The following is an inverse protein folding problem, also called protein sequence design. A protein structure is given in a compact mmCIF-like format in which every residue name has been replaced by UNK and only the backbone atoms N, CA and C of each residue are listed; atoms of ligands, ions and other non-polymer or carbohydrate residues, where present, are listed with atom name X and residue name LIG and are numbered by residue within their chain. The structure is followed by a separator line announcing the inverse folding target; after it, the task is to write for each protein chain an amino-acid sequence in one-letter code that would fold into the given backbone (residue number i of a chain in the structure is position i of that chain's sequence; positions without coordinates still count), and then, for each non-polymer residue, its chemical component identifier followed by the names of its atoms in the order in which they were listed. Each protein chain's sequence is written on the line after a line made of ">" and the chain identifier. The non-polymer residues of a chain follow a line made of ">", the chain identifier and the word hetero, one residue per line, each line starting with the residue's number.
data_IF_425101250803
#
_entry.id   IF_425101250803
#
_cell.length_a   1.000
_cell.length_b   1.000
_cell.length_c   1.000
_cell.angle_alpha   90.00
_cell.angle_beta   90.00
_cell.angle_gamma   90.00
#
_symmetry.space_group_name_H-M   'P 1'
#
loop_
_entity.id
_entity.type
_entity.pdbx_description
1 polymer ?
#
# COMPACT_ATOMS: atom_id res chain seq x y z
N UNK A 1 12.08 -14.39 27.45
CA UNK A 1 11.92 -13.88 25.97
C UNK A 1 11.24 -12.77 25.74
N UNK A 2 12.24 -11.73 25.66
CA UNK A 2 11.55 -10.50 25.05
C UNK A 2 11.24 -10.22 23.55
N UNK A 3 10.09 -10.58 23.12
CA UNK A 3 9.79 -10.29 21.72
C UNK A 3 9.76 -8.76 21.83
N UNK A 4 11.04 -7.51 21.23
CA UNK A 4 10.84 -6.81 20.73
C UNK A 4 10.00 -6.35 19.16
N UNK A 5 8.59 -5.76 19.64
CA UNK A 5 7.61 -5.42 18.79
C UNK A 5 8.29 -4.81 17.92
N UNK A 6 8.68 -4.84 16.70
CA UNK A 6 9.50 -3.76 15.78
C UNK A 6 8.12 -3.16 14.96
N UNK A 7 8.06 -2.04 14.91
CA UNK A 7 6.83 -1.13 14.38
C UNK A 7 7.17 -1.11 13.34
N UNK A 8 6.50 -1.85 12.49
CA UNK A 8 6.34 -1.64 10.91
C UNK A 8 5.86 -0.40 10.28
N UNK A 9 7.09 0.43 10.08
CA UNK A 9 6.42 1.39 9.46
C UNK A 9 6.24 1.20 7.61
N UNK A 10 5.07 0.99 7.10
CA UNK A 10 4.81 0.68 5.95
C UNK A 10 4.62 2.00 5.03
N UNK A 11 5.74 2.10 4.49
CA UNK A 11 5.62 3.72 3.49
C UNK A 11 4.85 2.67 2.45
N UNK A 12 3.47 2.85 2.40
CA UNK A 12 2.78 2.63 1.33
C UNK A 12 2.55 3.62 0.34
N UNK A 13 2.79 3.58 -0.88
CA UNK A 13 2.73 4.28 -2.20
C UNK A 13 1.20 3.37 -2.83
N UNK A 14 0.22 4.34 -2.89
CA UNK A 14 -1.25 4.18 -3.52
C UNK A 14 -0.86 4.32 -4.99
N UNK A 15 -1.45 2.68 -5.57
CA UNK A 15 -1.89 2.81 -6.92
C UNK A 15 -3.01 4.00 -7.22
N UNK A 16 -3.07 5.31 -7.14
CA UNK A 16 -3.68 6.33 -7.46
C UNK A 16 -4.54 5.24 -9.04
N UNK A 17 -5.85 5.07 -8.46
CA UNK A 17 -7.16 4.91 -9.60
C UNK A 17 -7.51 5.91 -10.05
N UNK A 18 -7.07 6.75 -10.86
CA UNK A 18 -7.28 8.08 -11.35
C UNK A 18 -8.89 7.93 -12.36
N UNK A 19 -9.89 7.40 -10.88
CA UNK A 19 -11.49 7.98 -11.48
C UNK A 19 -11.49 9.24 -12.06
N UNK A 20 -11.46 9.56 -13.65
CA UNK A 20 -12.31 11.37 -13.51
C UNK A 20 -13.24 11.13 -13.35
N UNK A 21 -13.39 11.37 -12.21
CA UNK A 21 -15.02 12.34 -11.77
C UNK A 21 -14.45 13.89 -11.60
N UNK A 22 -15.17 14.62 -12.29
CA UNK A 22 -14.76 16.40 -11.93
C UNK A 22 -15.01 17.04 -10.62
N UNK A 23 -13.85 17.70 -10.18
CA UNK A 23 -14.37 17.78 -8.77
C UNK A 23 -15.15 19.05 -9.03
N UNK A 24 -16.64 19.47 -8.47
CA UNK A 24 -17.47 20.38 -8.02
C UNK A 24 -16.60 21.04 -6.89
N UNK A 25 -15.38 21.39 -6.71
CA UNK A 25 -14.63 21.98 -5.67
C UNK A 25 -15.57 23.40 -5.73
N UNK A 26 -15.83 23.85 -4.95
CA UNK A 26 -16.39 25.33 -4.54
C UNK A 26 -14.95 26.31 -4.76
N UNK A 27 -15.02 27.24 -5.87
CA UNK A 27 -14.19 27.90 -5.52
C UNK A 27 -13.38 28.41 -4.72
N UNK A 28 -12.98 28.52 -3.68
CA UNK A 28 -11.78 29.09 -2.76
C UNK A 28 -11.46 29.95 -3.40
N UNK A 29 -11.47 31.54 -3.05
CA UNK A 29 -10.95 32.62 -3.49
C UNK A 29 -9.52 32.16 -3.09
N UNK A 30 -8.54 32.04 -3.98
CA UNK A 30 -7.04 31.99 -3.79
C UNK A 30 -7.03 33.87 -3.52
N UNK A 31 -6.14 34.12 -2.47
CA UNK A 31 -5.54 35.69 -2.56
C UNK A 31 -4.56 35.75 -3.39
N UNK A 32 -5.03 35.98 -4.35
CA UNK A 32 -4.11 36.93 -5.71
C UNK A 32 -3.26 37.93 -5.29
N UNK A 33 -1.78 37.80 -5.46
CA UNK A 33 -0.92 38.68 -4.46
C UNK A 33 -1.21 39.59 -5.83
N UNK A 34 -1.59 41.17 -5.47
CA UNK A 34 -1.52 41.92 -6.39
C UNK A 34 -0.84 42.23 -8.08
N UNK A 35 -1.54 41.92 -9.19
CA UNK A 35 -1.19 42.44 -10.17
C UNK A 35 -0.36 43.63 -10.47
N UNK A 36 1.49 42.95 -10.98
CA UNK A 36 2.07 44.16 -10.52
C UNK A 36 3.30 43.51 -9.74
N UNK A 37 3.77 42.73 -8.64
CA UNK A 37 4.50 42.34 -7.20
C UNK A 37 5.30 41.92 -8.56
N UNK A 38 6.71 42.27 -7.80
CA UNK A 38 7.80 41.48 -8.57
C UNK A 38 8.21 40.49 -7.83
N UNK A 39 9.14 39.09 -9.27
CA UNK A 39 8.95 38.26 -8.48
C UNK A 39 9.20 37.76 -7.33
N UNK A 40 10.33 38.36 -6.85
CA UNK A 40 10.57 38.76 -5.60
C UNK A 40 9.58 38.90 -4.16
N UNK A 41 8.73 39.76 -4.52
CA UNK A 41 7.73 40.16 -3.68
C UNK A 41 6.69 39.02 -3.95
N UNK A 42 6.50 38.43 -4.62
CA UNK A 42 5.93 37.21 -4.79
C UNK A 42 6.44 36.07 -4.26
N UNK A 43 7.25 35.65 -4.04
CA UNK A 43 8.39 34.44 -3.68
C UNK A 43 8.16 34.74 -2.16
N UNK A 44 8.09 36.09 -1.88
CA UNK A 44 8.42 36.00 0.01
C UNK A 44 7.59 36.22 0.34
N UNK A 45 5.96 36.83 -0.35
CA UNK A 45 4.69 36.42 0.63
C UNK A 45 4.34 35.04 0.30
N UNK A 46 4.72 33.83 -0.76
CA UNK A 46 4.56 32.92 -0.94
C UNK A 46 5.50 31.92 0.40
N UNK A 47 6.65 32.58 0.72
CA UNK A 47 7.93 31.76 1.48
C UNK A 47 6.78 32.10 2.75
N UNK A 48 6.56 32.71 3.34
CA UNK A 48 6.15 33.56 4.85
C UNK A 48 4.56 32.72 4.71
N UNK A 49 4.02 32.71 3.88
CA UNK A 49 2.50 31.81 3.82
C UNK A 49 2.64 30.70 4.27
N UNK A 50 3.72 29.98 3.24
CA UNK A 50 3.84 28.61 3.75
C UNK A 50 4.90 28.07 4.86
N UNK A 51 6.15 29.00 5.38
CA UNK A 51 6.06 28.65 6.55
C UNK A 51 5.59 28.50 7.31
N UNK A 52 4.25 29.49 7.70
CA UNK A 52 3.35 29.52 8.63
C UNK A 52 2.77 27.85 8.82
N UNK A 53 1.93 27.51 7.88
CA UNK A 53 1.34 26.43 7.02
C UNK A 53 2.09 25.32 7.62
N UNK A 54 3.29 25.59 7.09
CA UNK A 54 4.04 24.14 7.74
C UNK A 54 4.39 24.21 9.27
N UNK A 55 4.77 25.33 10.29
CA UNK A 55 4.13 25.08 11.69
C UNK A 55 2.91 24.98 12.35
N UNK A 56 1.78 25.04 11.62
CA UNK A 56 0.61 24.71 11.39
C UNK A 56 0.46 23.31 11.59
N UNK A 57 1.35 22.69 10.23
CA UNK A 57 0.57 21.29 9.80
C UNK A 57 1.65 20.36 10.51
N UNK A 58 3.03 21.05 10.82
CA UNK A 58 3.83 20.31 11.69
C UNK A 58 3.09 20.20 13.36
N UNK A 59 2.52 20.95 13.80
CA UNK A 59 2.01 21.13 14.88
C UNK A 59 0.62 19.70 15.09
N UNK A 60 0.40 19.71 14.32
CA UNK A 60 -1.01 19.24 13.63
C UNK A 60 -0.76 17.45 13.65
N UNK A 61 0.66 16.88 12.88
CA UNK A 61 1.27 15.65 12.59
C UNK A 61 1.87 15.03 14.17
N UNK A 62 2.33 16.05 14.67
CA UNK A 62 3.20 15.84 15.60
C UNK A 62 1.77 15.23 16.90
N UNK A 63 1.00 16.18 16.80
CA UNK A 63 -0.34 15.78 17.87
C UNK A 63 -1.16 13.98 17.43
N UNK A 64 -0.86 13.70 16.24
CA UNK A 64 -1.28 12.56 15.76
C UNK A 64 -0.01 11.40 16.19
N UNK A 65 0.66 12.11 15.92
CA UNK A 65 2.00 11.04 16.65
C UNK A 65 1.59 10.99 17.74
N UNK A 66 1.58 11.81 18.64
CA UNK A 66 0.84 11.57 20.36
C UNK A 66 0.18 10.88 20.31
N UNK A 67 -0.83 11.16 20.21
CA UNK A 67 -2.29 10.10 20.18
C UNK A 67 -1.64 8.88 19.99
N UNK A 68 -1.34 8.37 18.92
CA UNK A 68 -1.03 7.29 18.11
C UNK A 68 -0.56 6.53 19.16
N UNK A 69 0.85 7.31 19.42
CA UNK A 69 1.40 6.25 20.93
C UNK A 69 0.98 6.23 22.17
N UNK A 70 -0.08 7.35 22.73
CA UNK A 70 -0.82 6.85 23.81
C UNK A 70 -1.93 5.69 23.20
N UNK A 71 -2.36 5.40 22.27
CA UNK A 71 -3.09 4.33 21.78
C UNK A 71 -2.39 2.94 21.80
N UNK A 72 -1.46 3.12 21.24
CA UNK A 72 -0.88 2.18 21.13
C UNK A 72 -0.36 1.33 22.42
N UNK A 73 0.26 2.34 23.67
CA UNK A 73 0.16 2.29 24.73
C UNK A 73 -1.22 1.20 25.76
N UNK A 74 -1.99 2.08 25.81
CA UNK A 74 -3.24 1.60 26.04
C UNK A 74 -3.40 0.08 25.34
N UNK A 75 -3.58 0.57 24.04
CA UNK A 75 -3.73 -0.79 23.54
C UNK A 75 -2.84 -2.38 24.34
N UNK A 76 -1.77 -2.35 24.70
CA UNK A 76 -0.27 -3.14 25.21
C UNK A 76 -1.30 -3.41 26.66
N UNK A 77 -1.56 -2.19 27.66
CA UNK A 77 -2.02 -2.68 28.66
C UNK A 77 -3.63 -2.38 28.85
N UNK A 78 -4.07 -3.14 27.75
CA UNK A 78 -5.48 -3.47 27.62
C UNK A 78 -6.59 -2.38 27.82
N UNK A 79 -5.57 -1.42 28.03
CA UNK A 79 -6.92 -0.11 28.38
C UNK A 79 -7.87 0.13 27.51
N UNK A 80 -9.15 0.82 27.67
CA UNK A 80 -10.02 1.33 26.58
C UNK A 80 -9.21 2.51 26.13
N UNK A 81 -9.56 2.63 24.51
CA UNK A 81 -9.05 3.31 23.75
C UNK A 81 -10.87 4.40 22.83
N UNK A 82 -10.73 5.83 23.58
CA UNK A 82 -11.96 6.22 23.63
C UNK A 82 -11.32 7.35 22.94
N UNK A 83 -12.86 8.35 22.57
CA UNK A 83 -12.65 9.55 21.77
C UNK A 83 -11.84 10.55 21.81
N UNK A 84 -11.48 10.96 23.17
CA UNK A 84 -10.27 11.56 23.52
C UNK A 84 -8.53 11.09 23.00
N UNK A 85 -8.88 10.28 22.77
CA UNK A 85 -7.16 9.53 22.15
C UNK A 85 -6.91 9.82 20.74
N UNK A 86 -8.14 10.80 20.06
CA UNK A 86 -8.01 10.95 18.73
C UNK A 86 -7.69 12.23 19.00
N UNK A 87 -7.05 12.86 17.58
CA UNK A 87 -6.79 14.23 16.82
C UNK A 87 -8.40 14.56 16.36
N UNK A 88 -9.35 15.19 16.77
CA UNK A 88 -10.64 15.45 16.17
C UNK A 88 -11.04 16.66 15.07
N UNK A 89 -9.52 17.09 15.08
CA UNK A 89 -9.81 18.07 14.07
C UNK A 89 -9.19 17.83 12.66
N UNK A 90 -9.71 18.32 11.22
CA UNK A 90 -9.03 17.86 10.51
C UNK A 90 -7.90 18.42 10.23
N UNK A 91 -6.85 17.97 9.51
CA UNK A 91 -5.31 18.55 9.14
C UNK A 91 -5.52 20.08 8.36
N UNK A 92 -4.68 20.89 8.64
CA UNK A 92 -4.92 22.35 7.74
C UNK A 92 -4.30 22.32 6.63
N UNK A 93 -5.08 23.15 5.93
CA UNK A 93 -4.62 22.89 4.17
C UNK A 93 -3.94 24.11 4.04
N UNK A 94 -2.96 24.07 3.04
CA UNK A 94 -2.62 25.09 2.41
C UNK A 94 -3.41 26.32 1.38
N UNK A 95 -4.02 27.65 2.36
CA UNK A 95 -5.11 28.47 1.13
C UNK A 95 -4.13 29.65 0.78
N UNK A 96 -2.77 29.53 1.18
CA UNK A 96 -1.84 30.59 0.74
C UNK A 96 -1.71 30.90 -0.84
N UNK A 97 -0.71 32.05 -1.05
CA UNK A 97 -0.36 32.06 -2.60
C UNK A 97 0.02 31.18 -3.17
N UNK A 98 0.18 30.23 -4.12
CA UNK A 98 0.61 29.65 -5.14
C UNK A 98 2.42 30.18 -5.69
N UNK A 99 3.30 29.03 -5.68
CA UNK A 99 4.47 28.87 -5.36
C UNK A 99 4.81 29.76 -6.71
N UNK A 100 5.13 31.05 -7.16
CA UNK A 100 5.50 31.55 -8.47
C UNK A 100 6.30 31.11 -8.99
N UNK A 101 5.99 31.25 -10.29
CA UNK A 101 6.88 30.42 -11.20
C UNK A 101 8.31 31.27 -11.51
N UNK A 102 9.34 30.69 -11.39
CA UNK A 102 11.19 30.66 -11.40
C UNK A 102 11.19 31.58 -12.46
N UNK A 103 12.28 32.24 -12.79
CA UNK A 103 12.67 32.20 -14.11
C UNK A 103 13.71 31.58 -14.94
N UNK A 104 12.85 30.94 -15.77
CA UNK A 104 13.28 29.68 -16.38
C UNK A 104 15.03 29.08 -16.36
N UNK A 105 15.29 29.29 -15.19
CA UNK A 105 16.49 28.07 -14.90
C UNK A 105 16.36 27.16 -14.51
N UNK A 106 16.81 26.37 -15.58
CA UNK A 106 16.50 24.55 -15.31
C UNK A 106 17.43 24.44 -13.86
N UNK A 107 16.29 23.36 -13.32
CA UNK A 107 16.49 23.43 -12.17
C UNK A 107 17.82 22.47 -11.75
N UNK A 108 18.87 22.32 -12.19
CA UNK A 108 20.59 21.79 -12.32
C UNK A 108 20.39 21.14 -10.95
N UNK A 109 19.46 21.88 -9.98
CA UNK A 109 19.97 21.24 -8.11
C UNK A 109 19.75 19.87 -7.93
N UNK A 110 18.66 19.35 -8.93
CA UNK A 110 17.88 18.09 -8.10
C UNK A 110 18.54 17.16 -9.18
N UNK A 111 18.84 15.91 -8.84
CA UNK A 111 19.48 14.66 -10.11
C UNK A 111 17.82 14.15 -10.57
N UNK A 112 18.06 14.01 -11.86
CA UNK A 112 16.90 13.18 -12.12
C UNK A 112 16.60 11.82 -11.26
N UNK A 113 15.54 11.97 -10.60
CA UNK A 113 15.04 10.51 -9.93
C UNK A 113 15.25 9.15 -10.77
N UNK A 114 15.90 8.14 -10.20
CA UNK A 114 16.20 7.18 -10.78
C UNK A 114 14.67 6.10 -11.28
N UNK A 115 14.51 5.79 -12.69
CA UNK A 115 13.31 5.42 -13.00
C UNK A 115 12.69 3.82 -11.85
N UNK A 116 11.63 4.36 -11.76
CA UNK A 116 11.39 2.75 -11.05
C UNK A 116 10.87 1.76 -11.77
N UNK A 117 12.19 0.42 -11.22
CA UNK A 117 12.29 -0.34 -12.17
C UNK A 117 10.51 -1.43 -12.45
N UNK A 118 10.48 -1.51 -13.58
CA UNK A 118 9.18 -2.34 -14.07
C UNK A 118 9.83 -3.86 -14.10
N UNK A 119 8.50 -4.52 -14.73
CA UNK A 119 8.49 -5.71 -14.82
C UNK A 119 9.48 -6.65 -15.62
N UNK A 120 10.22 -5.84 -16.73
CA UNK A 120 11.23 -6.63 -17.42
C UNK A 120 12.52 -6.58 -16.94
N UNK A 121 12.60 -5.24 -15.85
CA UNK A 121 13.84 -5.40 -14.81
C UNK A 121 14.04 -6.60 -13.86
N UNK A 122 12.82 -6.78 -13.21
CA UNK A 122 12.70 -7.97 -12.43
C UNK A 122 12.92 -9.29 -12.32
N UNK A 123 12.38 -9.68 -14.18
CA UNK A 123 12.71 -10.91 -14.56
C UNK A 123 14.14 -10.89 -15.53
N UNK A 124 14.99 -9.69 -15.61
CA UNK A 124 16.01 -9.60 -16.16
C UNK A 124 17.02 -9.87 -14.78
N UNK A 125 16.30 -8.82 -13.37
CA UNK A 125 17.08 -9.60 -12.42
C UNK A 125 17.23 -10.60 -11.84
N UNK A 126 16.46 -11.71 -12.17
CA UNK A 126 15.87 -13.07 -11.34
C UNK A 126 16.59 -13.92 -12.35
N UNK A 127 16.50 -13.76 -13.88
CA UNK A 127 17.21 -14.37 -14.48
C UNK A 127 19.35 -14.60 -14.57
N UNK A 128 19.60 -12.89 -14.00
CA UNK A 128 21.41 -13.12 -13.60
C UNK A 128 21.73 -13.21 -12.66
N UNK A 129 21.00 -13.16 -11.07
CA UNK A 129 21.13 -13.52 -10.17
C UNK A 129 20.80 -14.40 -9.74
N UNK A 130 19.42 -15.30 -9.96
CA UNK A 130 19.35 -16.42 -9.38
C UNK A 130 19.31 -18.00 -10.55
N UNK A 131 19.47 -17.40 -11.95
CA UNK A 131 19.58 -18.23 -13.24
C UNK A 131 17.89 -18.56 -12.96
N UNK A 132 16.77 -17.69 -12.68
CA UNK A 132 15.21 -17.76 -12.59
C UNK A 132 14.79 -17.20 -13.12
N UNK A 133 13.85 -18.12 -14.55
CA UNK A 133 13.32 -17.46 -15.07
C UNK A 133 11.41 -17.99 -14.35
N UNK A 134 10.73 -16.83 -14.16
CA UNK A 134 9.12 -17.16 -13.89
C UNK A 134 8.47 -17.93 -14.65
N UNK A 135 7.91 -19.21 -14.73
CA UNK A 135 6.77 -20.13 -15.16
C UNK A 135 5.90 -19.17 -15.50
N UNK A 136 5.27 -18.53 -16.62
CA UNK A 136 4.49 -17.78 -16.46
C UNK A 136 2.81 -18.12 -16.58
N UNK A 137 2.05 -17.42 -15.86
CA UNK A 137 0.59 -18.71 -16.37
C UNK A 137 0.06 -18.92 -18.02
N UNK A 138 -0.70 -19.88 -18.53
CA UNK A 138 -1.15 -20.07 -19.38
C UNK A 138 -2.05 -18.65 -20.61
N UNK A 139 -2.83 -17.78 -19.12
CA UNK A 139 -3.96 -16.89 -19.29
C UNK A 139 -3.74 -16.42 -17.83
N UNK A 140 -4.68 -14.99 -17.89
CA UNK A 140 -4.40 -14.51 -16.60
C UNK A 140 -6.08 -15.19 -15.70
N UNK A 141 -6.54 -16.52 -16.69
CA UNK A 141 -7.37 -16.79 -15.94
C UNK A 141 -7.01 -18.15 -15.28
N UNK A 142 -6.35 -18.32 -15.36
CA UNK A 142 -5.38 -19.48 -15.31
C UNK A 142 -4.44 -19.52 -13.90
N UNK A 143 -3.77 -18.02 -13.99
CA UNK A 143 -3.40 -17.41 -12.20
C UNK A 143 -4.55 -17.32 -11.83
N UNK A 144 -5.98 -16.96 -11.76
CA UNK A 144 -6.74 -16.56 -11.19
C UNK A 144 -7.30 -17.98 -10.72
N UNK A 145 -7.26 -19.03 -11.23
CA UNK A 145 -7.45 -20.14 -10.39
C UNK A 145 -6.56 -20.82 -9.24
N UNK A 146 -5.17 -20.81 -9.98
CA UNK A 146 -3.90 -20.53 -9.15
C UNK A 146 -4.20 -19.84 -7.58
N UNK A 147 -4.40 -18.47 -8.14
CA UNK A 147 -4.79 -17.73 -6.47
C UNK A 147 -6.17 -17.88 -5.88
N UNK A 148 -7.09 -18.41 -6.24
CA UNK A 148 -8.76 -18.48 -5.92
C UNK A 148 -8.43 -20.20 -4.93
N UNK A 149 -7.31 -20.79 -5.91
CA UNK A 149 -7.28 -22.52 -5.19
C UNK A 149 -6.01 -22.28 -3.50
N UNK A 150 -5.20 -21.16 -3.66
CA UNK A 150 -4.72 -20.30 -2.60
C UNK A 150 -4.83 -19.97 -1.45
N UNK A 151 -6.13 -19.29 -1.91
CA UNK A 151 -6.48 -18.06 -0.84
C UNK A 151 -7.77 -19.19 -0.24
N UNK A 152 -8.62 -20.20 -0.82
CA UNK A 152 -9.25 -20.98 -0.25
C UNK A 152 -8.89 -21.53 0.49
N UNK A 153 -7.22 -22.34 0.96
CA UNK A 153 -6.66 -23.15 1.39
C UNK A 153 -6.24 -22.05 2.48
N UNK A 154 -6.04 -21.60 2.28
CA UNK A 154 -5.80 -20.06 3.71
C UNK A 154 -6.60 -19.44 4.51
N UNK A 155 -8.16 -19.99 3.72
CA UNK A 155 -9.06 -19.60 4.40
C UNK A 155 -9.48 -18.48 4.30
N UNK A 156 -8.98 -18.03 3.37
CA UNK A 156 -10.11 -16.37 2.91
C UNK A 156 -10.98 -16.97 1.86
N UNK A 157 -12.16 -16.10 2.39
CA UNK A 157 -13.29 -15.86 1.43
C UNK A 157 -13.53 -15.92 0.14
N UNK A 158 -14.34 -15.85 -0.81
CA UNK A 158 -14.73 -15.36 -2.08
C UNK A 158 -14.44 -14.21 -2.19
N UNK A 159 -15.62 -13.29 -1.20
CA UNK A 159 -15.75 -11.98 -1.37
C UNK A 159 -14.44 -11.12 -0.84
N UNK A 160 -14.08 -11.51 0.23
CA UNK A 160 -12.62 -10.70 0.36
C UNK A 160 -11.55 -10.49 -0.63
N UNK A 161 -11.51 -11.49 -1.41
CA UNK A 161 -10.09 -12.18 -2.71
C UNK A 161 -10.92 -10.83 -3.89
N UNK A 162 -12.40 -11.16 -4.30
CA UNK A 162 -12.79 -10.59 -5.50
C UNK A 162 -12.44 -8.91 -5.32
N UNK A 163 -13.38 -8.34 -3.98
CA UNK A 163 -13.23 -7.21 -3.62
C UNK A 163 -11.77 -6.80 -3.32
N UNK A 164 -10.91 -7.25 -2.67
CA UNK A 164 -9.53 -7.05 -2.32
C UNK A 164 -8.85 -6.72 -3.90
N UNK A 165 -9.10 -7.71 -4.99
CA UNK A 165 -8.87 -7.68 -5.89
C UNK A 165 -9.25 -6.37 -6.43
N UNK A 166 -10.84 -5.98 -7.06
CA UNK A 166 -10.87 -5.44 -7.77
C UNK A 166 -10.75 -3.43 -7.45
N UNK A 167 -10.54 -3.98 -6.13
CA UNK A 167 -9.72 -2.35 -5.28
C UNK A 167 -8.46 -2.02 -6.08
N UNK A 168 -7.60 -3.26 -5.65
CA UNK A 168 -6.22 -2.75 -5.89
C UNK A 168 -5.83 -2.87 -7.16
N UNK A 169 -6.93 -3.16 -8.40
CA UNK A 169 -6.58 -3.25 -9.66
C UNK A 169 -7.56 -2.54 -11.21
N UNK A 170 -8.99 -2.16 -10.09
CA UNK A 170 -9.83 -1.35 -11.06
C UNK A 170 -10.67 -2.72 -11.10
N UNK A 171 -10.36 -3.93 -11.09
CA UNK A 171 -11.52 -5.05 -11.30
C UNK A 171 -11.26 -5.67 -12.86
N UNK A 172 -10.37 -5.28 -13.74
CA UNK A 172 -9.36 -5.55 -14.87
C UNK A 172 -8.41 -6.27 -14.83
N UNK A 173 -7.36 -5.66 -13.67
CA UNK A 173 -6.09 -6.28 -13.69
C UNK A 173 -5.71 -7.53 -13.67
N UNK A 174 -4.55 -7.31 -14.83
CA UNK A 174 -3.92 -9.24 -14.71
C UNK A 174 -3.01 -9.36 -13.57
N UNK A 175 -2.61 -10.30 -13.97
CA UNK A 175 -1.75 -11.06 -12.65
C UNK A 175 -0.14 -9.98 -12.96
N UNK A 176 0.15 -9.37 -13.78
CA UNK A 176 1.45 -8.80 -13.98
C UNK A 176 0.97 -7.53 -13.90
N UNK A 177 0.03 -7.04 -13.30
CA UNK A 177 -0.09 -5.37 -13.98
C UNK A 177 0.92 -4.65 -12.69
N UNK A 178 1.07 -3.64 -12.97
CA UNK A 178 1.87 -2.96 -12.58
C UNK A 178 1.43 -1.57 -11.59
N UNK A 179 1.70 -1.06 -10.92
CA UNK A 179 0.95 0.55 -10.51
C UNK A 179 1.57 1.70 -11.46
N UNK A 180 0.45 2.37 -11.91
CA UNK A 180 0.78 3.23 -12.77
C UNK A 180 0.65 3.02 -14.24
N UNK A 181 1.12 1.86 -14.52
CA UNK A 181 1.04 1.00 -15.73
C UNK A 181 -0.39 0.26 -15.79
N UNK A 182 -1.80 0.37 -15.34
CA UNK A 182 -2.78 -0.19 -15.34
C UNK A 182 -3.47 -0.10 -16.76
N UNK A 183 -3.55 1.58 -17.16
CA UNK A 183 -3.90 1.85 -18.33
C UNK A 183 -3.18 2.20 -19.70
N UNK A 184 -3.02 1.57 -20.51
CA UNK A 184 -1.98 1.94 -21.73
C UNK A 184 -2.50 3.37 -22.04
N UNK A 185 -1.52 4.13 -21.63
CA UNK A 185 -1.30 5.71 -21.89
C UNK A 185 -0.17 5.66 -22.75
N UNK A 186 -0.11 7.10 -23.57
CA UNK A 186 1.26 7.23 -23.97
C UNK A 186 2.39 8.36 -22.49
N UNK A 187 3.64 7.78 -22.54
CA UNK A 187 4.59 7.89 -21.78
C UNK A 187 3.65 7.62 -19.94
N UNK A 188 3.15 6.84 -20.23
CA UNK A 188 3.02 6.02 -18.76
C UNK A 188 4.10 5.36 -17.97
N UNK A 189 4.26 5.59 -16.72
CA UNK A 189 5.27 5.50 -15.76
C UNK A 189 4.79 4.58 -14.72
N UNK A 190 6.14 3.55 -14.35
CA UNK A 190 5.75 3.07 -12.84
C UNK A 190 5.87 4.15 -12.07
N UNK A 191 4.50 4.10 -11.04
CA UNK A 191 4.76 5.03 -9.86
C UNK A 191 5.36 4.13 -8.70
N UNK A 192 5.36 3.11 -8.30
CA UNK A 192 5.80 2.01 -7.57
C UNK A 192 6.16 0.52 -8.24
N UNK A 193 6.82 -0.26 -7.50
CA UNK A 193 7.14 -1.81 -7.41
C UNK A 193 6.12 -2.44 -7.50
N UNK A 194 4.59 -1.96 -6.66
CA UNK A 194 3.76 -2.74 -6.68
C UNK A 194 3.16 -3.54 -7.82
N UNK A 195 3.02 -4.99 -8.00
CA UNK A 195 2.59 -6.02 -9.26
C UNK A 195 1.61 -7.18 -8.26
N UNK A 196 0.56 -7.60 -9.00
CA UNK A 196 -0.34 -8.34 -9.13
C UNK A 196 -1.63 -7.71 -8.63
N UNK A 197 -2.22 -9.17 -8.18
CA UNK A 197 -3.73 -8.93 -7.47
C UNK A 197 -3.98 -7.82 -6.24
N UNK A 198 -2.76 -8.55 -5.34
CA UNK A 198 -2.83 -7.49 -4.21
C UNK A 198 -1.85 -6.35 -4.20
N UNK A 199 -1.02 -5.68 -5.01
CA UNK A 199 -0.10 -4.63 -5.49
C UNK A 199 1.34 -5.02 -4.77
N UNK A 200 1.84 -6.35 -4.63
CA UNK A 200 2.88 -6.50 -4.07
C UNK A 200 4.30 -5.40 -4.47
N UNK A 201 4.43 -4.84 -3.41
CA UNK A 201 6.11 -4.25 -3.26
C UNK A 201 7.30 -5.08 -3.41
N UNK A 202 8.13 -4.95 -3.57
CA UNK A 202 9.42 -5.49 -3.92
C UNK A 202 9.53 -5.85 -2.66
N UNK A 203 9.86 -4.88 -1.74
CA UNK A 203 10.12 -5.22 -0.55
C UNK A 203 9.24 -6.03 0.27
N UNK A 204 7.79 -6.33 0.02
CA UNK A 204 6.71 -7.58 0.56
C UNK A 204 7.63 -9.06 0.14
N UNK A 205 8.07 -8.90 -1.05
CA UNK A 205 8.27 -9.87 -1.93
C UNK A 205 9.40 -11.01 -0.71
N UNK A 206 10.72 -9.59 -0.63
CA UNK A 206 11.29 -10.33 0.17
C UNK A 206 11.08 -10.69 1.51
N UNK A 207 10.48 -9.52 2.26
CA UNK A 207 10.12 -9.59 3.55
C UNK A 207 9.28 -11.24 3.81
N UNK A 208 8.04 -11.61 3.03
CA UNK A 208 7.75 -12.55 2.91
C UNK A 208 8.51 -13.51 2.40
N UNK A 209 9.29 -14.05 2.02
CA UNK A 209 10.16 -15.24 1.87
C UNK A 209 10.95 -15.19 2.86
N UNK A 210 11.58 -14.05 3.29
CA UNK A 210 12.48 -14.28 4.70
C UNK A 210 11.45 -14.99 6.17
N UNK A 211 10.18 -14.58 5.94
CA UNK A 211 9.13 -14.95 6.86
C UNK A 211 8.59 -16.17 6.94
N UNK A 212 8.53 -16.73 5.68
CA UNK A 212 7.41 -17.84 5.19
C UNK A 212 8.11 -18.63 4.42
N UNK A 213 8.71 -18.64 3.83
CA UNK A 213 9.81 -19.02 2.70
C UNK A 213 9.92 -20.59 3.04
N UNK A 214 9.88 -21.26 4.07
CA UNK A 214 9.66 -22.70 4.20
C UNK A 214 8.23 -22.92 4.17
N UNK A 215 7.47 -22.52 4.52
CA UNK A 215 5.92 -23.14 4.69
C UNK A 215 5.72 -22.52 2.92
N UNK A 216 6.26 -22.19 2.30
CA UNK A 216 6.04 -21.92 0.31
C UNK A 216 7.08 -23.20 0.32
N UNK A 217 8.03 -23.46 0.38
CA UNK A 217 8.83 -24.67 -0.22
C UNK A 217 7.88 -26.19 0.27
N UNK A 218 7.65 -26.08 2.10
CA UNK A 218 6.35 -27.58 1.96
C UNK A 218 5.07 -27.17 0.93
N UNK A 219 4.59 -26.41 0.96
CA UNK A 219 2.78 -26.10 -0.05
C UNK A 219 3.47 -26.59 -1.56
N UNK A 220 4.53 -26.22 -2.23
CA UNK A 220 5.11 -26.37 -3.44
C UNK A 220 5.37 -28.04 -3.73
N UNK A 221 5.80 -28.79 -2.63
CA UNK A 221 6.40 -29.81 -2.53
C UNK A 221 5.25 -30.83 -2.31
N UNK A 222 3.91 -30.44 -1.89
CA UNK A 222 2.43 -31.04 -1.68
C UNK A 222 1.54 -30.77 -3.06
N UNK A 223 2.40 -29.82 -4.15
CA UNK A 223 1.62 -29.66 -5.03
C UNK A 223 2.75 -30.19 -6.04
N UNK A 224 3.65 -31.47 -6.09
CA UNK A 224 4.70 -32.17 -7.06
C UNK A 224 5.21 -30.91 -7.91
N UNK A 225 5.43 -29.46 -7.56
CA UNK A 225 6.59 -29.08 -8.15
C UNK A 225 7.75 -29.25 -8.25
N UNK A 226 8.41 -29.68 -9.21
CA UNK A 226 9.45 -29.52 -9.57
C UNK A 226 10.76 -29.15 -8.65
N UNK A 227 11.32 -30.22 -8.33
CA UNK A 227 12.86 -29.50 -7.24
C UNK A 227 13.57 -28.88 -7.84
N UNK A 228 13.94 -28.36 -9.12
CA UNK A 228 14.88 -27.43 -9.62
C UNK A 228 13.89 -25.96 -9.19
N UNK A 229 13.21 -26.17 -9.64
CA UNK A 229 12.12 -24.73 -9.36
C UNK A 229 12.18 -24.78 -7.60
N UNK A 230 11.79 -25.52 -7.11
CA UNK A 230 12.18 -25.33 -5.52
C UNK A 230 13.83 -24.70 -4.85
N UNK A 231 14.24 -25.37 -5.47
CA UNK A 231 15.82 -24.62 -5.02
C UNK A 231 16.25 -23.46 -5.99
N UNK A 232 15.56 -22.88 -6.81
CA UNK A 232 15.86 -21.44 -6.78
C UNK A 232 14.73 -20.90 -6.01
N UNK A 233 13.67 -20.99 -5.81
CA UNK A 233 13.09 -20.19 -4.31
C UNK A 233 14.02 -20.21 -3.02
N UNK A 234 14.40 -21.64 -2.64
CA UNK A 234 15.37 -21.48 -1.25
C UNK A 234 16.28 -20.48 -1.64
N UNK A 235 17.21 -20.51 -3.01
CA UNK A 235 18.19 -19.62 -2.65
C UNK A 235 18.00 -18.17 -2.62
N UNK A 236 16.78 -17.97 -3.03
CA UNK A 236 15.92 -16.18 -2.59
C UNK A 236 15.27 -16.00 -1.31
N UNK A 237 15.20 -17.44 -0.74
CA UNK A 237 14.84 -17.45 0.86
C UNK A 237 16.10 -17.04 1.27
N UNK A 238 17.42 -17.56 1.42
CA UNK A 238 18.45 -17.44 1.62
C UNK A 238 18.92 -16.38 1.89
N UNK A 239 18.87 -15.40 0.56
CA UNK A 239 19.27 -14.21 0.39
C UNK A 239 18.01 -13.34 0.87
N UNK A 240 16.93 -13.29 1.14
CA UNK A 240 16.00 -12.27 2.04
C UNK A 240 16.56 -12.42 3.65
N UNK A 241 17.23 -13.86 3.51
CA UNK A 241 17.51 -14.20 5.44
C UNK A 241 19.12 -13.14 5.76
N UNK A 242 19.34 -12.65 4.53
CA UNK A 242 20.92 -12.09 4.96
C UNK A 242 21.17 -10.83 5.55
N UNK A 243 19.98 -10.36 6.35
CA UNK A 243 19.81 -8.80 6.75
C UNK A 243 18.48 -9.34 7.65
N UNK A 244 18.12 -8.35 8.96
CA UNK A 244 17.30 -8.74 10.20
C UNK A 244 16.14 -8.63 9.24
N UNK A 245 15.51 -9.56 10.02
CA UNK A 245 13.87 -9.66 9.55
C UNK A 245 12.79 -8.11 10.11
N UNK A 246 13.22 -7.52 9.32
CA UNK A 246 12.98 -6.05 9.64
C UNK A 246 12.62 -5.16 8.41
N UNK A 247 11.72 -4.58 8.19
CA UNK A 247 11.16 -3.76 6.70
C UNK A 247 12.02 -2.97 6.14
N UNK A 248 12.49 -1.72 7.25
CA UNK A 248 13.83 -0.90 6.51
C UNK A 248 15.06 -1.34 5.81
N UNK A 249 15.23 -3.00 6.53
CA UNK A 249 16.22 -4.18 6.00
C UNK A 249 15.55 -4.16 4.84
N UNK A 250 15.02 -5.16 4.74
CA UNK A 250 13.98 -5.97 3.75
C UNK A 250 13.75 -4.84 2.42
N UNK A 251 13.76 -2.98 2.74
CA UNK A 251 13.34 -1.75 1.88
C UNK A 251 14.91 -2.11 1.48
N UNK A 252 15.79 -1.63 1.59
CA UNK A 252 17.57 -1.76 1.65
C UNK A 252 17.45 -2.82 0.68
N UNK A 253 17.40 -4.38 0.73
CA UNK A 253 17.45 -5.55 0.06
C UNK A 253 17.04 -5.51 -0.98
N UNK A 254 15.62 -5.04 -1.46
CA UNK A 254 14.91 -5.01 -2.30
C UNK A 254 15.34 -4.02 -3.23
N UNK A 255 16.34 -2.77 -2.76
CA UNK A 255 16.69 -2.39 -4.05
C UNK A 255 18.02 -2.44 -4.89
N UNK A 256 17.99 -3.93 -4.63
CA UNK A 256 19.31 -4.60 -5.08
C UNK A 256 18.88 -5.34 -5.85
N UNK A 257 20.12 -5.64 -7.11
CA UNK A 257 19.60 -6.80 -8.01
C UNK A 257 19.11 -8.06 -7.58
N UNK A 258 19.43 -9.14 -6.50
CA UNK A 258 19.06 -9.91 -5.79
C UNK A 258 17.40 -9.66 -5.42
N UNK A 259 17.72 -8.56 -4.65
CA UNK A 259 16.08 -8.41 -4.15
C UNK A 259 15.12 -8.04 -5.11
N UNK A 260 15.50 -7.17 -6.58
CA UNK A 260 14.56 -7.35 -7.68
C UNK A 260 14.63 -8.80 -8.33
N UNK A 261 15.36 -9.34 -8.33
CA UNK A 261 15.16 -10.46 -8.89
C UNK A 261 14.05 -11.37 -8.23
N UNK A 262 13.99 -11.41 -6.94
CA UNK A 262 13.04 -12.20 -5.74
C UNK A 262 12.00 -11.58 -5.82
N UNK A 263 11.69 -10.20 -6.49
CA UNK A 263 10.11 -9.74 -6.92
C UNK A 263 9.64 -10.49 -8.18
N UNK A 264 10.88 -11.00 -8.98
CA UNK A 264 9.68 -11.48 -10.21
C UNK A 264 8.93 -13.03 -9.98
N UNK A 265 9.34 -14.04 -8.26
CA UNK A 265 9.13 -14.67 -8.21
C UNK A 265 7.19 -14.41 -8.08
N UNK A 266 6.34 -13.10 -8.15
CA UNK A 266 5.45 -12.69 -8.16
C UNK A 266 4.72 -13.19 -9.07
N UNK A 267 5.12 -13.30 -10.15
CA UNK A 267 4.96 -13.41 -11.62
C UNK A 267 5.04 -15.00 -11.84
N UNK A 268 5.31 -15.92 -11.16
CA UNK A 268 5.40 -17.05 -10.90
C UNK A 268 3.83 -17.85 -11.27
N UNK A 269 3.48 -18.76 -11.91
CA UNK A 269 2.29 -19.54 -11.58
C UNK A 269 1.91 -20.10 -9.85
N UNK A 270 3.31 -20.09 -9.70
CA UNK A 270 2.93 -21.60 -8.34
C UNK A 270 3.11 -20.74 -7.36
N UNK A 271 3.95 -19.66 -7.50
CA UNK A 271 4.93 -18.70 -6.38
C UNK A 271 4.11 -17.90 -6.19
N UNK A 272 3.50 -17.13 -7.30
CA UNK A 272 2.96 -15.93 -7.43
C UNK A 272 1.60 -15.66 -6.29
N UNK A 273 0.74 -16.95 -6.61
CA UNK A 273 -0.49 -16.77 -5.78
C UNK A 273 -0.14 -17.02 -4.47
N UNK A 274 0.79 -17.78 -3.70
CA UNK A 274 1.25 -17.89 -2.41
C UNK A 274 2.01 -16.91 -2.18
N UNK A 275 2.30 -15.60 -2.51
CA UNK A 275 3.07 -14.61 -2.58
C UNK A 275 1.88 -13.66 -1.82
N UNK A 276 0.77 -13.64 -3.10
CA UNK A 276 -0.34 -12.67 -3.39
C UNK A 276 -1.25 -12.68 -1.72
N UNK A 277 -1.12 -14.39 -1.00
CA UNK A 277 -2.40 -14.86 -0.49
C UNK A 277 -1.71 -14.40 0.70
N UNK A 278 -0.57 -14.96 1.14
CA UNK A 278 0.13 -14.19 2.29
C UNK A 278 0.16 -13.15 2.75
N UNK A 279 0.37 -12.41 2.08
CA UNK A 279 0.53 -10.59 2.50
C UNK A 279 -0.97 -10.40 3.04
N UNK A 280 -2.23 -11.12 2.82
CA UNK A 280 -3.35 -10.90 3.29
C UNK A 280 -3.50 -11.91 4.85
N UNK A 281 -2.70 -12.90 4.57
CA UNK A 281 -3.07 -13.80 5.80
C UNK A 281 -2.19 -13.06 7.25
N UNK A 282 -1.12 -12.07 6.44
CA UNK A 282 -0.01 -11.23 8.00
C UNK A 282 -0.90 -10.33 8.34
N UNK A 283 -1.83 -9.79 8.05
CA UNK A 283 -3.36 -8.87 8.48
C UNK A 283 -4.26 -9.39 8.92
N UNK A 284 -4.71 -10.77 9.11
CA UNK A 284 -5.45 -11.49 9.58
C UNK A 284 -4.48 -12.12 10.85
N UNK A 285 -3.58 -12.50 10.76
CA UNK A 285 -2.77 -13.28 11.88
C UNK A 285 -2.62 -11.93 12.83
N UNK A 286 -2.30 -11.11 12.60
CA UNK A 286 -2.02 -9.73 12.66
C UNK A 286 -3.17 -9.45 14.28
N UNK A 287 -4.38 -8.92 12.97
CA UNK A 287 -5.53 -9.20 13.92
C UNK A 287 -5.86 -10.01 14.85
N UNK A 288 -5.99 -11.15 14.99
CA UNK A 288 -5.99 -12.62 15.90
C UNK A 288 -4.97 -12.12 16.43
N UNK A 289 -3.43 -12.49 17.26
CA UNK A 289 -2.70 -12.18 17.82
C UNK A 289 -2.98 -10.79 19.05
N UNK A 290 -3.89 -9.85 18.18
CA UNK A 290 -4.52 -8.21 18.73
C UNK A 290 -5.24 -8.84 19.62
N UNK A 291 -5.79 -9.82 19.59
CA UNK A 291 -7.72 -10.37 20.09
C UNK A 291 -8.56 -10.10 19.39
N UNK A 292 -8.60 -9.52 17.80
CA UNK A 292 -9.68 -9.72 17.50
C UNK A 292 -10.20 -11.02 16.46
N UNK A 293 -11.36 -11.66 16.70
CA UNK A 293 -11.77 -12.78 16.67
C UNK A 293 -12.46 -12.77 15.27
N UNK A 294 -13.27 -11.82 15.37
CA UNK A 294 -14.23 -11.71 14.30
C UNK A 294 -12.96 -12.14 12.89
N UNK A 295 -14.13 -12.47 11.53
CA UNK A 295 -13.59 -12.11 10.48
C UNK A 295 -13.41 -10.76 9.89
N UNK A 296 -11.89 -10.27 9.25
CA UNK A 296 -12.50 -9.58 8.51
C UNK A 296 -12.87 -9.31 7.06
N UNK A 297 -13.48 -8.37 7.57
CA UNK A 297 -14.35 -7.83 5.83
C UNK A 297 -12.93 -7.63 4.81
N UNK A 298 -13.68 -7.29 3.67
CA UNK A 298 -12.53 -6.89 2.06
C UNK A 298 -12.42 -5.56 2.84
N UNK A 299 -12.69 -4.97 3.30
CA UNK A 299 -12.35 -3.36 3.41
C UNK A 299 -11.81 -3.29 4.53
N UNK A 300 -11.80 -4.06 6.15
CA UNK A 300 -10.80 -4.15 7.01
C UNK A 300 -9.69 -4.31 6.71
N UNK A 301 -9.52 -5.63 5.91
CA UNK A 301 -8.01 -6.00 5.46
C UNK A 301 -7.43 -5.20 4.21
N UNK A 302 -8.17 -4.71 3.39
CA UNK A 302 -8.14 -3.19 2.51
C UNK A 302 -7.05 -2.34 3.62
N UNK A 303 -7.46 -1.61 4.49
CA UNK A 303 -7.69 -0.94 5.66
C UNK A 303 -6.28 -1.09 6.85
N UNK A 304 -5.90 -2.22 6.60
CA UNK A 304 -4.91 -2.68 7.43
C UNK A 304 -3.53 -2.50 6.44
N UNK A 305 -4.15 -2.96 5.35
CA UNK A 305 -2.82 -2.90 4.30
C UNK A 305 -2.36 -1.12 3.89
N UNK A 306 -3.26 -0.54 3.72
CA UNK A 306 -3.00 0.95 3.21
C UNK A 306 -2.59 2.15 4.72
N UNK A 307 -2.49 1.29 5.91
CA UNK A 307 -2.54 2.32 7.11
C UNK A 307 -1.60 1.46 7.50
N UNK A 308 -1.16 0.09 7.77
CA UNK A 308 -0.29 -0.69 8.10
C UNK A 308 -1.19 -1.15 9.44
N UNK A 309 -0.68 -3.04 9.46
CA UNK A 309 -1.23 -3.76 10.53
C UNK A 309 -1.82 -2.81 11.55
N UNK A 310 -0.26 -2.05 12.33
CA UNK A 310 -0.50 -1.62 13.73
C UNK A 310 -1.42 -0.41 13.67
N UNK A 311 -1.57 0.48 12.31
CA UNK A 311 -2.59 1.58 12.49
C UNK A 311 -3.67 1.11 12.13
N UNK A 312 -3.85 -0.11 11.16
CA UNK A 312 -5.38 -0.68 10.70
C UNK A 312 -6.13 -1.81 11.73
N UNK A 313 -5.27 -2.12 12.36
CA UNK A 313 -6.47 -2.99 13.40
C UNK A 313 -6.95 -1.95 14.60
N UNK A 314 -6.03 -0.66 14.66
CA UNK A 314 -6.90 0.52 15.54
C UNK A 314 -7.91 0.91 14.73
N UNK A 315 -8.19 1.46 13.50
CA UNK A 315 -9.10 1.83 12.73
C UNK A 315 -10.20 0.40 12.92
N UNK A 316 -10.05 -0.84 12.70
CA UNK A 316 -10.87 -2.11 12.60
C UNK A 316 -11.75 -2.18 14.16
N UNK A 317 -10.99 -2.05 14.89
CA UNK A 317 -11.66 -2.10 16.15
C UNK A 317 -12.16 -0.95 16.94
N UNK A 318 -12.09 0.15 16.49
CA UNK A 318 -12.77 1.60 16.62
C UNK A 318 -14.39 0.87 16.45
N UNK A 319 -14.70 1.72 17.97
CA UNK A 319 -16.49 1.46 18.29
C UNK A 319 -16.76 2.57 17.19
N UNK A 320 -18.27 1.62 16.70
CA UNK A 320 -19.16 2.15 15.54
C UNK A 320 -19.76 3.91 15.57
N UNK A 321 -19.87 3.86 17.30
CA UNK A 321 -20.55 5.28 17.43
C UNK A 321 -19.40 6.64 17.52
N UNK A 322 -18.22 6.02 17.20
CA UNK A 322 -17.00 7.47 17.15
C UNK A 322 -16.35 7.50 15.72
N UNK A 323 -16.65 6.52 15.15
CA UNK A 323 -16.18 6.46 13.63
C UNK A 323 -16.45 8.18 12.59
N UNK A 324 -18.04 8.17 12.82
CA UNK A 324 -18.10 9.91 12.79
C UNK A 324 -17.12 10.60 12.66
N UNK A 325 -16.65 10.51 14.08
CA UNK A 325 -16.28 11.98 14.78
C UNK A 325 -14.66 11.68 14.45
N UNK A 326 -14.00 11.05 14.11
CA UNK A 326 -12.40 10.49 14.35
C UNK A 326 -11.96 10.56 12.66
N UNK A 327 -10.80 11.69 12.46
CA UNK A 327 -10.90 11.72 11.20
C UNK A 327 -9.73 11.04 10.61
N UNK A 328 -9.59 10.55 9.52
CA UNK A 328 -8.61 9.61 8.74
C UNK A 328 -7.36 9.69 8.88
N UNK A 329 -7.24 10.98 9.53
CA UNK A 329 -5.72 11.64 8.99
C UNK A 329 -5.18 11.10 10.56
N UNK A 330 -5.98 10.30 11.61
CA UNK A 330 -5.22 9.43 12.92
C UNK A 330 -4.38 8.49 12.32
N UNK A 331 -4.93 7.85 10.99
CA UNK A 331 -4.37 6.26 11.00
C UNK A 331 -3.25 6.42 9.60
N UNK A 332 -3.11 7.94 9.03
CA UNK A 332 -1.68 7.47 8.11
C UNK A 332 -0.45 8.43 8.96
N UNK A 333 0.31 8.44 8.08
CA UNK A 333 1.78 10.00 8.29
C UNK A 333 1.41 10.74 7.22
N UNK A 334 1.91 11.59 7.29
CA UNK A 334 1.64 12.91 6.91
C UNK A 334 1.36 12.67 5.25
N UNK A 335 3.15 12.24 4.65
CA UNK A 335 3.34 11.98 3.17
C UNK A 335 2.85 11.01 2.54
N UNK A 336 1.57 9.82 3.63
CA UNK A 336 0.89 8.90 3.20
C UNK A 336 -0.61 9.49 3.08
N UNK A 337 -0.93 10.34 4.01
CA UNK A 337 -2.03 11.43 3.91
C UNK A 337 -2.17 12.17 2.91
N UNK A 338 -1.50 12.93 2.86
CA UNK A 338 -1.39 13.83 1.59
C UNK A 338 -1.26 13.33 0.13
N UNK A 339 -1.36 12.12 -0.05
CA UNK A 339 -1.07 11.36 -1.45
C UNK A 339 -2.39 11.00 -1.62
N UNK A 340 -3.08 10.35 -0.69
CA UNK A 340 -3.90 9.57 -0.36
C UNK A 340 -5.53 10.26 -0.67
N UNK A 341 -5.84 10.43 -1.96
CA UNK A 341 -6.99 10.88 -2.01
C UNK A 341 -8.38 10.53 -2.05
N UNK A 342 -8.44 9.10 -1.58
CA UNK A 342 -9.79 8.77 -0.69
C UNK A 342 -9.92 9.13 0.68
N UNK A 343 -8.79 9.06 1.50
CA UNK A 343 -8.51 9.55 3.36
C UNK A 343 -8.77 10.95 2.95
N UNK A 344 -7.94 11.73 1.75
CA UNK A 344 -8.64 13.03 1.93
C UNK A 344 -9.79 13.85 2.07
N UNK A 345 -10.46 13.04 0.93
CA UNK A 345 -11.59 13.43 0.48
C UNK A 345 -12.83 13.18 1.36
N UNK A 346 -12.97 11.35 2.25
CA UNK A 346 -13.80 10.89 2.96
C UNK A 346 -13.56 11.78 4.60
N UNK A 347 -12.59 12.47 5.04
CA UNK A 347 -12.76 13.13 6.11
C UNK A 347 -12.70 12.64 7.42
N UNK A 348 -13.32 11.29 7.17
CA UNK A 348 -13.51 10.55 8.37
C UNK A 348 -13.49 9.01 8.60
N UNK A 349 -13.26 8.56 9.35
CA UNK A 349 -13.09 6.70 9.07
C UNK A 349 -14.45 6.50 8.81
N UNK A 350 -15.75 7.11 8.96
CA UNK A 350 -17.19 6.31 8.62
C UNK A 350 -17.30 6.46 7.32
N UNK A 351 -17.23 7.70 7.16
CA UNK A 351 -17.49 8.01 5.39
C UNK A 351 -16.02 6.96 4.54
N UNK A 352 -14.79 7.24 4.94
CA UNK A 352 -13.79 6.37 4.54
C UNK A 352 -14.37 5.01 4.33
N UNK A 353 -14.85 3.99 5.28
CA UNK A 353 -15.40 2.67 5.30
C UNK A 353 -16.32 2.80 4.30
N UNK A 354 -17.19 3.51 3.98
CA UNK A 354 -18.70 3.73 2.84
C UNK A 354 -17.75 4.00 2.12
N UNK A 355 -16.99 4.65 1.88
CA UNK A 355 -16.63 4.89 0.11
C UNK A 355 -15.60 3.49 -0.50
N UNK A 356 -14.67 3.05 0.60
CA UNK A 356 -14.17 2.03 0.07
C UNK A 356 -15.45 1.13 -0.24
N UNK A 357 -15.93 0.61 0.39
CA UNK A 357 -17.05 -0.52 0.49
C UNK A 357 -17.85 -0.25 -1.19
N UNK A 358 -18.05 1.20 -0.97
CA UNK A 358 -18.71 1.45 -2.72
C UNK A 358 -17.62 1.28 -3.67
N UNK A 359 -16.87 2.01 -3.31
CA UNK A 359 -15.45 0.92 -5.26
C UNK A 359 -15.65 0.01 -5.04
N UNK A 360 -15.22 -1.02 -3.91
CA UNK A 360 -15.24 -2.40 -3.81
C UNK A 360 -16.82 -3.07 -4.64
N UNK A 361 -17.73 -2.89 -3.98
CA UNK A 361 -18.67 -3.31 -4.81
C UNK A 361 -19.12 -2.87 -6.00
N UNK A 362 -18.65 -1.66 -6.61
CA UNK A 362 -18.76 -1.32 -8.07
C UNK A 362 -17.62 -2.00 -9.17
N UNK A 363 -16.73 -2.05 -8.64
CA UNK A 363 -15.46 -2.52 -9.29
C UNK A 363 -15.70 -3.82 -8.88
N UNK A 364 -16.31 -4.58 -8.32
CA UNK A 364 -16.19 -6.21 -7.76
C UNK A 364 -17.33 -6.68 -9.22
N UNK A 365 -18.16 -5.68 -10.20
CA UNK A 365 -18.61 -6.04 -11.07
C UNK A 365 -18.44 -5.80 -12.43
N UNK A 366 -16.62 -5.73 -12.75
CA UNK A 366 -15.71 -5.63 -13.86
C UNK A 366 -15.49 -6.82 -14.39
N UNK A 367 -15.76 -7.15 -15.28
CA UNK A 367 -15.29 -8.55 -16.02
C UNK A 367 -14.29 -9.49 -15.46
N UNK A 368 -13.34 -8.61 -15.31
CA UNK A 368 -12.12 -9.39 -14.45
C UNK A 368 -12.34 -9.86 -13.32
N UNK A 369 -13.07 -9.03 -12.30
CA UNK A 369 -13.57 -9.19 -11.12
C UNK A 369 -14.20 -10.52 -10.86
N UNK A 370 -15.50 -10.37 -12.03
CA UNK A 370 -16.33 -11.48 -12.19
C UNK A 370 -15.69 -13.03 -12.42
N UNK A 371 -14.86 -12.96 -13.36
CA UNK A 371 -14.08 -14.16 -13.76
C UNK A 371 -13.06 -14.62 -12.28
N UNK A 372 -12.51 -13.58 -11.89
CA UNK A 372 -11.96 -14.36 -10.66
C UNK A 372 -12.99 -14.61 -9.22
N UNK A 373 -14.22 -14.51 -9.31
CA UNK A 373 -15.09 -14.70 -8.40
C UNK A 373 -15.68 -16.30 -8.83
N UNK A 374 -15.41 -16.83 -10.39
CA UNK A 374 -15.98 -17.77 -11.32
C UNK A 374 -15.00 -18.59 -11.06
N UNK A 375 -13.75 -18.39 -10.50
CA UNK A 375 -12.72 -19.35 -10.66
C UNK A 375 -12.50 -20.05 -8.68
N UNK A 376 -13.71 -19.09 -7.99
CA UNK A 376 -13.53 -20.19 -7.25
C UNK A 376 -14.92 -21.13 -6.74
#
# INVERSE_FOLDING_TARGET
>A
MQHRSASIVSGILFAALLLAAEPSYAQRVAIQAPSGASYEARLAAYTRARNAYEAEASAYWNSITEKRRTRFAKRRNHEPVGLNDYVLTQPPVYTGPPKPPGPDVPDVTKPPRAPIPVVADFLKAAADHYRFVPQRPSSDLDFKRGYAKAAKAAGLTRVQIVRIYAFETGGNGKYDVQSGLTHPRPNARAISTAIGYNQLLATNSVSLLAGYGDQFVKALRQRDVADNKIDHLRRMIAFSRKVPNQWGEHDKLAKTRGGMGIHAAVLDRDFGPLLQVQKLLNSVKFAQIKGHSARLTAAELEMMNLTGDGNGIDLVTMPQSIRERVPTSNFFQRGGYERNGIARRTGTVAALYAEMNGIMDRLSQQPGAKELASAF
#
